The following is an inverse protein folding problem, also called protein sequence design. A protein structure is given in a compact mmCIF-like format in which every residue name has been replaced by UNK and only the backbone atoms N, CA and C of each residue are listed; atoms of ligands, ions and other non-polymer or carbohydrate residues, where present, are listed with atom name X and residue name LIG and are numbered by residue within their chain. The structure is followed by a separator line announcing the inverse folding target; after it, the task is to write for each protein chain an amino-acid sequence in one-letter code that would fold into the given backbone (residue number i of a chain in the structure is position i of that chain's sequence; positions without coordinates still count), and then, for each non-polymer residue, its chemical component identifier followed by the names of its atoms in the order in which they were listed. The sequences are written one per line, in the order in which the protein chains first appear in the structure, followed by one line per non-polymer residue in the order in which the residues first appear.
data_IF_035139441567
#
_entry.id   IF_035139441567
#
_cell.length_a   1.000
_cell.length_b   1.000
_cell.length_c   1.000
_cell.angle_alpha   90.00
_cell.angle_beta   90.00
_cell.angle_gamma   90.00
#
_symmetry.space_group_name_H-M   'P 1'
#
loop_
_entity.id
_entity.type
_entity.pdbx_description
1 polymer ?
#
# COMPACT_ATOMS: atom_id res chain seq x y z
N UNK A 1 -5.40 3.63 20.69
CA UNK A 1 -6.54 4.31 20.02
C UNK A 1 -6.03 5.34 20.33
N UNK A 2 -5.72 6.50 19.77
CA UNK A 2 -5.52 7.84 20.19
C UNK A 2 -3.66 7.65 21.21
N UNK A 3 -3.03 6.65 21.09
CA UNK A 3 -1.87 5.85 21.76
C UNK A 3 -1.93 5.21 22.59
N UNK A 4 -3.18 4.53 22.91
CA UNK A 4 -3.66 4.22 24.17
C UNK A 4 -3.94 2.48 23.89
N UNK A 5 -3.13 0.86 24.55
CA UNK A 5 -3.42 -0.35 24.02
C UNK A 5 -4.81 -0.66 24.31
N UNK A 6 -5.74 -0.76 23.75
CA UNK A 6 -7.31 -1.21 24.08
C UNK A 6 -7.01 -3.13 24.74
N UNK A 7 -5.93 -3.46 24.75
CA UNK A 7 -5.99 -5.19 24.93
C UNK A 7 -5.38 -5.85 23.42
N UNK A 8 -4.94 -7.29 24.31
CA UNK A 8 -4.74 -8.06 22.86
C UNK A 8 -5.94 -8.96 22.27
N UNK A 9 -5.88 -8.14 21.31
CA UNK A 9 -7.25 -9.49 20.43
C UNK A 9 -6.56 -10.17 19.38
N UNK A 10 -7.40 -11.84 19.58
CA UNK A 10 -6.92 -12.28 18.66
C UNK A 10 -7.39 -12.12 17.07
N UNK A 11 -6.32 -11.96 15.90
CA UNK A 11 -6.52 -11.90 15.03
C UNK A 11 -7.77 -11.90 14.16
N UNK A 12 -8.87 -13.03 14.51
CA UNK A 12 -9.63 -13.68 14.04
C UNK A 12 -10.87 -12.43 14.83
N UNK A 13 -10.36 -12.01 16.73
CA UNK A 13 -11.20 -10.96 17.11
C UNK A 13 -11.02 -9.57 16.36
N UNK A 14 -10.01 -9.38 16.26
CA UNK A 14 -9.76 -7.85 15.84
C UNK A 14 -10.20 -8.03 14.42
N UNK A 15 -10.47 -9.08 13.24
CA UNK A 15 -11.13 -9.11 11.92
C UNK A 15 -12.63 -8.72 12.27
N UNK A 16 -13.16 -9.50 13.32
CA UNK A 16 -14.44 -9.73 14.17
C UNK A 16 -14.91 -8.16 14.29
N UNK A 17 -14.39 -7.09 14.74
CA UNK A 17 -14.53 -6.32 15.85
C UNK A 17 -13.81 -4.72 14.98
N UNK A 18 -13.27 -4.57 13.81
CA UNK A 18 -12.62 -3.53 13.33
C UNK A 18 -13.15 -2.66 12.67
N UNK A 19 -14.58 -3.20 12.40
CA UNK A 19 -15.39 -2.01 11.50
C UNK A 19 -16.21 -1.12 12.88
N UNK A 20 -15.85 -1.53 13.93
CA UNK A 20 -16.34 -0.74 15.62
C UNK A 20 -15.24 0.42 15.55
N UNK A 21 -14.07 0.39 14.69
CA UNK A 21 -13.28 1.33 14.99
C UNK A 21 -13.58 2.79 13.59
N UNK A 22 -14.55 2.42 12.88
CA UNK A 22 -14.64 3.38 11.81
C UNK A 22 -14.94 4.82 12.36
N UNK A 23 -16.03 5.12 13.86
CA UNK A 23 -16.17 5.89 14.12
C UNK A 23 -14.92 7.31 14.69
N UNK A 24 -13.84 6.17 15.30
CA UNK A 24 -12.50 6.82 16.05
C UNK A 24 -11.87 6.99 14.62
N UNK A 25 -11.77 6.57 13.54
CA UNK A 25 -10.83 6.86 12.26
C UNK A 25 -11.45 8.00 11.92
N UNK A 26 -12.80 8.00 11.54
CA UNK A 26 -13.61 9.43 10.96
C UNK A 26 -13.36 10.50 11.48
N UNK A 27 -13.12 10.23 13.22
CA UNK A 27 -12.92 11.81 14.42
C UNK A 27 -11.84 12.11 14.31
N UNK A 28 -10.59 10.97 13.99
CA UNK A 28 -9.14 11.76 13.52
C UNK A 28 -8.98 11.78 13.02
N UNK A 29 -9.34 11.48 11.12
CA UNK A 29 -8.77 12.39 9.87
C UNK A 29 -9.84 13.92 10.10
N UNK A 30 -11.42 13.65 10.93
CA UNK A 30 -11.62 15.36 10.57
C UNK A 30 -11.18 16.15 11.48
N UNK A 31 -10.45 15.82 12.44
CA UNK A 31 -9.13 16.34 12.84
C UNK A 31 -8.34 16.87 12.71
N UNK A 32 -7.56 15.84 12.00
CA UNK A 32 -6.30 16.83 10.93
C UNK A 32 -6.73 17.43 10.09
N UNK A 33 -8.44 17.37 9.52
CA UNK A 33 -8.82 18.74 8.33
C UNK A 33 -9.16 20.04 9.09
N UNK A 34 -8.92 19.65 9.93
CA UNK A 34 -9.43 21.50 10.73
C UNK A 34 -7.62 21.84 10.64
N UNK A 35 -6.58 21.54 10.32
CA UNK A 35 -5.04 21.90 10.50
C UNK A 35 -4.79 21.96 9.41
N UNK A 36 -4.56 20.85 8.87
CA UNK A 36 -3.72 20.47 7.71
C UNK A 36 -4.45 20.54 6.40
N UNK A 37 -3.68 21.21 5.52
CA UNK A 37 -4.12 21.66 4.04
C UNK A 37 -3.84 19.87 2.95
N UNK A 38 -3.34 19.68 3.70
CA UNK A 38 -2.79 18.52 2.77
C UNK A 38 -2.78 17.30 3.98
N UNK A 39 -3.70 16.27 3.87
CA UNK A 39 -3.28 14.69 4.43
C UNK A 39 -3.16 13.44 3.59
N UNK A 40 -1.98 12.95 3.87
CA UNK A 40 -1.51 11.98 3.06
C UNK A 40 -1.73 10.31 4.16
N UNK A 41 -2.43 9.69 3.45
CA UNK A 41 -2.69 8.38 4.64
C UNK A 41 -2.14 7.18 3.56
N UNK A 42 -1.38 6.56 4.46
CA UNK A 42 -0.58 5.17 3.76
C UNK A 42 -1.47 4.20 4.42
N UNK A 43 -1.48 3.06 3.22
CA UNK A 43 -2.49 1.82 3.38
C UNK A 43 -1.64 1.45 3.90
N UNK A 44 -1.70 -0.21 4.41
CA UNK A 44 -1.07 -1.22 5.31
C UNK A 44 -1.34 -2.55 4.23
N UNK A 45 -0.69 -3.07 3.50
CA UNK A 45 0.04 -4.21 2.79
C UNK A 45 -0.30 -3.75 1.72
N UNK A 46 -1.25 -5.06 0.94
CA UNK A 46 -1.98 -4.65 -0.57
C UNK A 46 -3.00 -4.33 -0.46
N UNK A 47 -4.03 -3.45 -1.38
CA UNK A 47 -5.35 -2.57 -1.42
C UNK A 47 -5.83 -3.51 -2.24
N UNK A 48 -5.39 -4.95 -2.86
CA UNK A 48 -6.20 -5.76 -3.29
C UNK A 48 -6.47 -7.44 -2.58
N UNK A 49 -6.42 -7.30 -1.48
CA UNK A 49 -6.52 -8.07 -0.41
C UNK A 49 -7.85 -9.13 -0.35
N UNK A 50 -7.96 -10.22 -1.29
CA UNK A 50 -9.47 -10.48 -2.25
C UNK A 50 -9.91 -11.13 -0.65
N UNK A 51 -9.33 -11.68 0.31
CA UNK A 51 -10.13 -12.44 1.66
C UNK A 51 -10.14 -11.52 2.95
N UNK A 52 -9.72 -10.39 2.23
CA UNK A 52 -10.05 -9.29 3.42
C UNK A 52 -10.48 -8.29 2.99
N UNK A 53 -10.90 -7.69 1.88
CA UNK A 53 -11.77 -6.47 1.36
C UNK A 53 -12.85 -6.55 2.10
N UNK A 54 -13.74 -6.93 2.12
CA UNK A 54 -15.27 -6.86 3.33
C UNK A 54 -14.78 -6.19 4.50
N UNK A 55 -15.33 -5.35 4.66
CA UNK A 55 -14.46 -4.75 5.82
C UNK A 55 -13.24 -3.78 5.76
N UNK A 56 -12.73 -3.76 4.74
CA UNK A 56 -11.71 -2.92 5.06
C UNK A 56 -11.62 -1.85 5.36
N UNK A 57 -10.47 -0.77 5.97
CA UNK A 57 -10.55 0.39 6.89
C UNK A 57 -9.07 0.63 6.83
N UNK A 58 -8.41 0.11 5.84
CA UNK A 58 -7.08 0.45 5.44
C UNK A 58 -6.19 1.22 4.46
N UNK A 59 -7.18 0.34 3.70
CA UNK A 59 -6.52 0.69 2.05
C UNK A 59 -8.11 1.28 1.33
N UNK A 60 -8.58 0.56 0.55
CA UNK A 60 -9.60 0.99 -0.56
C UNK A 60 -10.83 1.81 0.67
N UNK A 61 -10.88 0.64 1.50
CA UNK A 61 -12.33 1.22 2.39
C UNK A 61 -11.82 2.82 3.00
N UNK A 62 -10.37 3.07 3.32
CA UNK A 62 -10.30 3.86 4.05
C UNK A 62 -10.45 5.41 3.52
N UNK A 63 -9.60 5.18 2.06
CA UNK A 63 -10.12 6.06 1.26
C UNK A 63 -11.77 6.14 0.33
N UNK A 64 -12.24 5.40 0.56
CA UNK A 64 -13.62 5.64 0.27
C UNK A 64 -14.39 6.22 1.56
N UNK A 65 -13.92 6.04 2.62
CA UNK A 65 -14.46 6.76 4.04
C UNK A 65 -14.11 7.95 3.75
N UNK A 66 -13.46 8.97 3.39
CA UNK A 66 -12.79 9.94 3.28
C UNK A 66 -13.21 10.55 2.09
N UNK A 67 -13.72 10.08 0.98
CA UNK A 67 -13.48 10.15 -0.68
C UNK A 67 -11.96 10.87 -1.09
N UNK A 68 -11.16 10.15 -0.33
CA UNK A 68 -9.58 10.54 -0.87
C UNK A 68 -9.49 9.65 -2.62
N UNK A 69 -8.35 10.63 -3.43
CA UNK A 69 -7.80 9.89 -4.41
C UNK A 69 -6.44 8.67 -4.14
N UNK A 70 -6.71 7.95 -4.84
CA UNK A 70 -5.60 6.77 -4.80
C UNK A 70 -4.56 6.82 -5.19
N UNK A 71 -3.09 7.05 -5.24
CA UNK A 71 -1.65 6.49 -5.86
C UNK A 71 -1.38 4.94 -5.25
N UNK A 72 -1.54 4.16 -6.45
CA UNK A 72 -1.05 2.69 -6.35
C UNK A 72 0.66 2.69 -6.54
N UNK A 73 1.19 2.33 -5.67
CA UNK A 73 2.60 2.17 -5.51
C UNK A 73 3.15 1.10 -5.67
N UNK A 74 4.05 0.76 -6.77
CA UNK A 74 4.86 -0.95 -6.85
C UNK A 74 6.02 -0.38 -6.67
N UNK A 75 6.95 -1.94 -6.62
CA UNK A 75 8.17 -1.81 -5.80
C UNK A 75 8.40 -2.34 -7.03
N UNK A 76 10.16 -1.98 -7.39
CA UNK A 76 10.65 -2.38 -9.06
C UNK A 76 11.81 -3.57 -8.07
N UNK A 77 12.37 -2.96 -7.32
CA UNK A 77 13.74 -4.25 -6.61
C UNK A 77 13.25 -5.52 -6.04
N UNK A 78 11.49 -5.65 -5.77
CA UNK A 78 10.73 -6.90 -5.85
C UNK A 78 11.02 -7.96 -7.26
N UNK A 79 10.90 -6.86 -8.16
CA UNK A 79 10.92 -7.33 -9.68
C UNK A 79 9.33 -8.07 -9.72
N UNK A 80 9.13 -7.33 -10.97
CA UNK A 80 7.74 -7.84 -11.64
C UNK A 80 6.72 -6.41 -11.63
N UNK A 81 7.15 -5.61 -11.08
CA UNK A 81 6.49 -4.33 -10.99
C UNK A 81 5.25 -4.30 -11.63
N UNK A 82 5.28 -4.46 -13.15
CA UNK A 82 4.42 -4.03 -14.09
C UNK A 82 3.25 -5.09 -13.95
N UNK A 83 3.51 -6.34 -13.41
CA UNK A 83 2.05 -6.98 -12.74
C UNK A 83 1.79 -6.94 -12.07
N UNK A 84 2.41 -6.35 -10.57
CA UNK A 84 2.11 -5.88 -9.33
C UNK A 84 1.20 -4.85 -10.09
N UNK A 85 1.31 -4.16 -10.38
CA UNK A 85 0.40 -2.70 -10.79
C UNK A 85 -0.64 -3.27 -11.70
N UNK A 86 -0.34 -4.01 -12.21
CA UNK A 86 -1.67 -4.09 -13.32
C UNK A 86 -2.33 -5.22 -12.72
N UNK A 87 -2.05 -6.03 -11.97
CA UNK A 87 -2.35 -7.14 -11.55
C UNK A 87 -3.50 -7.04 -9.80
N UNK A 88 -2.76 -5.81 -9.32
CA UNK A 88 -3.98 -5.21 -8.34
C UNK A 88 -4.97 -4.42 -8.97
N UNK A 89 -4.84 -3.42 -9.75
CA UNK A 89 -5.81 -2.88 -10.60
C UNK A 89 -6.89 -3.52 -10.86
N UNK A 90 -6.48 -5.07 -11.67
CA UNK A 90 -7.51 -6.09 -12.02
C UNK A 90 -8.03 -6.50 -10.61
N UNK A 91 -7.83 -6.41 -9.80
CA UNK A 91 -8.52 -7.01 -8.69
C UNK A 91 -9.27 -5.84 -8.11
N UNK A 92 -9.64 -4.35 -8.47
CA UNK A 92 -10.25 -3.51 -7.68
C UNK A 92 -11.32 -3.76 -8.82
N UNK A 93 -12.64 -3.65 -7.37
CA UNK A 93 -13.93 -3.15 -8.42
C UNK A 93 -13.35 -1.84 -9.18
N UNK A 94 -14.91 -1.59 -10.01
CA UNK A 94 -14.81 0.02 -10.64
C UNK A 94 -14.67 0.54 -10.05
N UNK A 95 -15.78 0.94 -8.60
CA UNK A 95 -15.77 2.24 -8.13
C UNK A 95 -14.10 2.43 -7.37
N UNK A 96 -13.70 1.29 -6.90
CA UNK A 96 -12.13 1.13 -6.38
C UNK A 96 -11.02 1.81 -7.39
N UNK A 97 -11.19 1.47 -8.71
CA UNK A 97 -10.30 1.85 -10.07
C UNK A 97 -10.49 3.12 -10.04
N UNK A 98 -11.48 3.23 -9.99
CA UNK A 98 -12.15 4.89 -10.45
C UNK A 98 -11.56 6.21 -9.35
N UNK A 99 -11.24 5.49 -7.99
CA UNK A 99 -10.53 6.17 -7.23
C UNK A 99 -8.77 6.30 -7.44
N UNK A 100 -8.24 5.42 -8.25
CA UNK A 100 -6.59 5.57 -8.61
C UNK A 100 -6.87 6.44 -9.55
N UNK A 101 -5.85 7.26 -9.36
CA UNK A 101 -5.49 8.85 -10.08
C UNK A 101 -3.98 8.59 -10.68
N UNK A 102 -3.39 7.59 -10.12
CA UNK A 102 -2.16 7.22 -10.80
C UNK A 102 -1.49 6.12 -10.43
N UNK A 103 -0.40 6.29 -11.39
CA UNK A 103 0.93 5.06 -10.63
C UNK A 103 2.44 5.39 -10.28
N UNK A 104 2.45 4.42 -9.69
CA UNK A 104 4.39 5.13 -9.28
C UNK A 104 5.26 3.83 -9.53
N UNK A 105 5.89 3.82 -10.09
CA UNK A 105 7.22 2.98 -9.66
C UNK A 105 7.86 3.19 -8.64
N UNK A 106 8.29 2.71 -7.87
CA UNK A 106 9.19 3.29 -6.80
C UNK A 106 10.74 2.23 -6.78
N UNK A 107 11.75 2.94 -6.37
CA UNK A 107 12.85 2.59 -6.09
C UNK A 107 13.58 2.45 -7.36
N UNK A 108 13.33 3.08 -8.23
CA UNK A 108 13.84 3.22 -9.58
C UNK A 108 15.33 3.21 -9.78
N UNK A 109 16.01 2.70 -10.38
CA UNK A 109 17.82 2.90 -10.56
C UNK A 109 18.08 3.48 -11.99
N UNK A 110 19.27 4.19 -12.52
CA UNK A 110 19.51 4.78 -13.53
C UNK A 110 18.43 5.57 -14.65
N UNK A 111 18.56 5.45 -16.27
CA UNK A 111 17.75 6.39 -16.74
C UNK A 111 16.55 5.68 -16.77
N UNK A 112 14.83 6.52 -16.64
CA UNK A 112 14.12 6.08 -16.19
C UNK A 112 13.13 5.76 -17.35
N UNK A 113 14.04 6.43 -18.59
CA UNK A 113 13.27 6.38 -20.31
C UNK A 113 13.56 4.88 -20.73
N UNK A 114 14.09 4.09 -20.21
CA UNK A 114 14.23 2.66 -20.88
C UNK A 114 12.94 2.11 -20.17
N UNK A 115 11.78 2.40 -19.30
CA UNK A 115 10.67 2.30 -18.86
C UNK A 115 9.34 2.47 -19.71
N UNK A 116 10.09 3.08 -20.65
CA UNK A 116 8.79 4.00 -21.61
C UNK A 116 8.01 3.26 -22.06
N UNK A 117 8.32 2.02 -23.07
CA UNK A 117 7.78 1.20 -23.83
C UNK A 117 6.78 0.65 -22.66
N UNK A 118 7.15 -0.17 -21.28
CA UNK A 118 6.42 -0.58 -20.25
C UNK A 118 5.71 0.12 -19.13
N UNK A 119 5.55 1.37 -19.56
CA UNK A 119 4.65 2.47 -18.85
C UNK A 119 4.00 3.00 -19.96
N UNK A 120 4.12 2.93 -21.47
CA UNK A 120 3.09 3.14 -22.05
C UNK A 120 2.02 1.50 -22.28
N UNK A 121 2.72 0.62 -21.45
CA UNK A 121 1.91 -0.54 -21.71
C UNK A 121 0.84 -0.72 -20.98
N UNK A 122 1.44 -0.35 -19.57
CA UNK A 122 0.60 -0.54 -18.29
C UNK A 122 -0.42 0.94 -18.19
N UNK A 123 0.00 1.62 -18.83
CA UNK A 123 -0.93 3.08 -19.22
C UNK A 123 -2.44 2.48 -19.94
N UNK A 124 -1.82 1.65 -21.02
CA UNK A 124 -3.08 1.54 -22.25
C UNK A 124 -3.80 -0.02 -21.47
N UNK A 125 -3.61 -0.98 -20.55
CA UNK A 125 -3.96 -1.70 -19.85
C UNK A 125 -4.59 -1.79 -19.00
N UNK A 126 -3.95 -0.89 -17.89
CA UNK A 126 -4.67 -0.33 -16.83
C UNK A 126 -5.34 0.44 -16.76
N UNK A 127 -5.37 1.89 -17.95
CA UNK A 127 -6.45 2.74 -18.11
C UNK A 127 -6.28 4.00 -16.86
N UNK A 128 -4.96 3.53 -16.26
CA UNK A 128 -4.62 4.68 -15.20
C UNK A 128 -3.08 5.34 -15.37
N UNK A 129 -2.72 6.66 -15.64
CA UNK A 129 -1.54 7.16 -15.95
C UNK A 129 -0.22 6.60 -14.86
N UNK A 130 0.65 6.24 -15.27
CA UNK A 130 1.50 6.20 -14.66
C UNK A 130 2.36 7.50 -14.37
N UNK A 131 2.73 8.16 -13.29
CA UNK A 131 2.73 9.62 -12.99
C UNK A 131 4.25 9.73 -12.59
N UNK A 132 4.92 8.66 -12.66
CA UNK A 132 6.72 9.02 -12.66
C UNK A 132 7.47 7.47 -11.71
N UNK A 133 8.56 7.54 -11.86
CA UNK A 133 9.40 7.05 -11.09
C UNK A 133 9.85 7.62 -9.28
N UNK A 134 10.25 6.56 -8.34
CA UNK A 134 10.80 7.38 -7.05
C UNK A 134 12.04 6.88 -7.60
N UNK A 135 13.33 7.62 -7.63
CA UNK A 135 14.29 7.02 -7.21
C UNK A 135 14.64 6.71 -6.20
N UNK A 136 15.84 5.13 -5.86
CA UNK A 136 16.14 4.38 -4.66
C UNK A 136 17.37 5.58 -4.05
N UNK A 137 16.42 5.55 -3.09
CA UNK A 137 17.56 6.43 -1.88
C UNK A 137 17.65 5.63 -0.74
N UNK A 138 18.96 5.51 -0.06
CA UNK A 138 18.89 5.13 1.44
C UNK A 138 18.26 6.05 2.35
N UNK A 139 17.35 5.68 2.85
CA UNK A 139 16.52 5.96 3.82
C UNK A 139 16.68 5.80 5.25
N UNK A 140 17.54 6.05 6.57
CA UNK A 140 17.43 5.37 7.63
C UNK A 140 16.00 5.45 8.25
N UNK A 141 14.94 5.32 8.24
CA UNK A 141 13.86 5.02 8.74
C UNK A 141 13.76 3.69 10.05
N UNK A 142 13.02 4.82 11.01
CA UNK A 142 12.75 3.42 12.25
C UNK A 142 11.40 2.26 11.62
N UNK A 143 11.91 1.38 11.49
CA UNK A 143 11.33 0.07 11.30
C UNK A 143 9.92 -0.16 11.95
N UNK A 144 8.82 0.89 11.42
CA UNK A 144 7.74 0.74 11.75
C UNK A 144 6.80 -0.72 12.16
N UNK A 145 6.99 -1.78 10.54
CA UNK A 145 7.22 -3.05 11.05
C UNK A 145 7.48 -3.63 9.85
N UNK A 146 8.73 -4.21 10.26
CA UNK A 146 9.70 -4.64 9.65
C UNK A 146 9.66 -6.59 9.28
N UNK A 147 8.64 -6.79 7.77
CA UNK A 147 8.85 -8.13 7.51
C UNK A 147 9.69 -8.65 6.54
N UNK A 148 10.53 -7.68 6.54
CA UNK A 148 11.98 -8.38 5.92
C UNK A 148 13.26 -8.36 6.40
N UNK A 149 13.33 -8.36 7.33
CA UNK A 149 14.86 -8.60 7.95
C UNK A 149 14.66 -10.07 8.82
N UNK A 150 14.02 -10.04 9.56
CA UNK A 150 13.91 -11.30 10.15
C UNK A 150 13.93 -12.82 9.23
N UNK A 151 13.16 -12.71 7.88
CA UNK A 151 13.42 -13.84 7.29
C UNK A 151 14.68 -14.18 6.74
N UNK A 152 15.51 -13.34 5.78
CA UNK A 152 16.97 -13.34 5.16
C UNK A 152 17.75 -13.73 6.21
N UNK A 153 17.86 -13.65 7.44
CA UNK A 153 18.79 -14.35 8.38
C UNK A 153 18.82 -15.73 8.72
N UNK A 154 17.32 -16.02 8.24
CA UNK A 154 17.27 -17.59 8.67
C UNK A 154 17.56 -18.46 7.09
N UNK A 155 17.84 -17.70 6.16
CA UNK A 155 18.41 -18.51 5.06
C UNK A 155 19.71 -18.84 4.81
N UNK A 156 20.73 -18.07 5.56
CA UNK A 156 22.08 -18.29 5.16
C UNK A 156 22.61 -18.54 6.14
N UNK A 157 21.52 -19.10 7.66
CA UNK A 157 22.37 -19.38 8.53
C UNK A 157 23.16 -20.67 8.58
N UNK A 158 22.08 -21.42 8.01
CA UNK A 158 22.88 -23.37 8.01
C UNK A 158 23.17 -23.71 6.52
N UNK A 159 24.60 -23.46 6.82
CA UNK A 159 25.78 -23.93 6.27
C UNK A 159 26.06 -24.73 6.96
N UNK A 160 25.93 -26.39 7.16
CA UNK A 160 26.65 -27.13 7.85
C UNK A 160 27.24 -28.14 6.70
N UNK A 161 28.25 -28.24 6.72
CA UNK A 161 29.24 -29.29 6.16
C UNK A 161 28.79 -31.11 6.46
N UNK A 162 28.34 -31.37 5.66
CA UNK A 162 28.76 -33.32 5.67
C UNK A 162 28.05 -33.45 3.80
#
# INVERSE_FOLDING_TARGET
MNGEVRGNLSARDYFAHKTELIPDIKAAFRKLETYADIIVIEGAGSPAEINLKQNDIVNMGMAAMVDAPVLLVGDIDRGGVFAQLLGTLMLLTEEERERVKGLIINKFRGDSTILDPGIQMLTERGQVPVLGTVPYMELTLEDEDSLTDRLMQNMWGRSIWL
#
